data_IF_568070140963
#
_entry.id   IF_568070140963
#
_cell.length_a   1.000
_cell.length_b   1.000
_cell.length_c   1.000
_cell.angle_alpha   90.00
_cell.angle_beta   90.00
_cell.angle_gamma   90.00
#
_symmetry.space_group_name_H-M   'P 1'
#
loop_
_entity.id
_entity.type
_entity.pdbx_description
1 polymer ?
#
# COMPACT_ATOMS: atom_id res chain seq x y z
N UNK A 1 6.94 -22.25 -6.79
CA UNK A 1 6.71 -21.13 -6.05
C UNK A 1 5.96 -20.68 -4.88
N UNK A 2 6.60 -20.82 -3.48
CA UNK A 2 6.03 -20.45 -2.12
C UNK A 2 4.98 -19.32 -2.57
N UNK A 3 3.93 -19.66 -1.51
CA UNK A 3 2.64 -19.16 -1.45
C UNK A 3 2.69 -17.55 -2.10
N UNK A 4 3.47 -16.60 -1.08
CA UNK A 4 3.46 -15.50 -0.75
C UNK A 4 4.31 -14.82 -2.65
N UNK A 5 4.99 -15.70 -2.83
CA UNK A 5 5.41 -15.50 -4.49
C UNK A 5 4.32 -15.43 -5.58
N UNK A 6 2.90 -16.03 -5.19
CA UNK A 6 1.86 -16.38 -5.90
C UNK A 6 1.14 -14.54 -5.79
N UNK A 7 1.30 -14.79 -4.64
CA UNK A 7 0.37 -13.18 -4.47
C UNK A 7 0.76 -12.15 -4.64
N UNK A 8 2.29 -11.52 -4.84
CA UNK A 8 3.14 -11.01 -5.10
C UNK A 8 2.72 -10.47 -6.55
N UNK A 9 3.40 -11.90 -7.38
CA UNK A 9 2.97 -11.95 -8.90
C UNK A 9 1.60 -11.64 -9.28
N UNK A 10 0.72 -11.93 -8.64
CA UNK A 10 -0.62 -11.59 -8.83
C UNK A 10 -1.24 -10.10 -8.72
N UNK A 11 -0.44 -9.42 -7.81
CA UNK A 11 -0.96 -7.85 -7.49
C UNK A 11 -0.12 -7.44 -8.27
N UNK A 12 0.90 -7.84 -9.00
CA UNK A 12 1.52 -6.95 -9.99
C UNK A 12 0.55 -7.03 -11.44
N UNK A 13 0.33 -8.68 -11.84
CA UNK A 13 -0.26 -8.80 -13.07
C UNK A 13 -1.42 -7.81 -12.74
N UNK A 14 -2.33 -8.00 -11.86
CA UNK A 14 -3.15 -7.25 -11.56
C UNK A 14 -3.13 -5.45 -11.59
N UNK A 15 -1.91 -5.28 -11.44
CA UNK A 15 -1.78 -3.82 -11.39
C UNK A 15 -1.60 -3.10 -12.98
N UNK A 16 -0.98 -4.01 -13.61
CA UNK A 16 -0.56 -3.68 -14.91
C UNK A 16 -1.88 -4.10 -16.22
N UNK A 17 -2.69 -5.06 -15.91
CA UNK A 17 -4.15 -4.99 -16.30
C UNK A 17 -4.73 -4.09 -16.46
N UNK A 18 -5.15 -3.86 -15.06
CA UNK A 18 -5.96 -2.64 -14.98
C UNK A 18 -5.30 -0.80 -15.00
N UNK A 19 -4.21 -0.55 -14.65
CA UNK A 19 -3.72 0.79 -14.77
C UNK A 19 -2.16 0.38 -15.49
N UNK A 20 -2.15 0.36 -17.07
CA UNK A 20 -0.69 -0.07 -17.75
C UNK A 20 -0.10 1.56 -17.94
N UNK A 21 -0.89 2.82 -17.60
CA UNK A 21 -0.11 4.03 -18.05
C UNK A 21 0.51 3.79 -16.96
N UNK A 22 0.49 3.48 -15.62
CA UNK A 22 1.30 3.93 -14.36
C UNK A 22 0.35 4.33 -13.21
N UNK A 23 1.13 5.34 -12.23
CA UNK A 23 0.57 6.03 -11.16
C UNK A 23 0.19 5.21 -10.02
N UNK A 24 1.13 3.72 -10.11
CA UNK A 24 1.11 3.28 -9.52
C UNK A 24 1.80 2.47 -8.37
N UNK A 25 2.52 1.90 -7.41
CA UNK A 25 3.41 1.92 -6.71
C UNK A 25 3.60 0.15 -5.95
N UNK A 26 4.14 -0.65 -5.85
CA UNK A 26 3.99 -1.56 -4.91
C UNK A 26 4.96 -1.94 -3.55
N UNK A 27 4.26 -2.27 -3.07
CA UNK A 27 5.12 -3.07 -1.32
C UNK A 27 4.86 -1.73 -0.56
N UNK A 28 4.37 -0.60 -0.48
CA UNK A 28 4.31 0.89 0.38
C UNK A 28 4.82 0.65 1.70
N UNK A 29 5.14 0.97 2.25
CA UNK A 29 5.15 1.05 3.87
C UNK A 29 4.23 2.49 4.15
N UNK A 30 3.62 1.97 5.33
CA UNK A 30 2.26 2.99 5.73
C UNK A 30 2.81 2.73 7.50
N UNK A 31 2.52 4.19 7.72
CA UNK A 31 2.22 4.42 9.22
C UNK A 31 3.49 5.47 9.44
N UNK A 32 2.90 6.34 10.78
CA UNK A 32 3.87 7.31 11.11
C UNK A 32 4.97 7.39 11.33
N UNK A 33 5.99 7.59 11.28
CA UNK A 33 7.08 8.18 11.51
C UNK A 33 7.62 8.91 13.33
N UNK A 34 8.26 8.61 14.10
CA UNK A 34 8.44 9.13 15.06
C UNK A 34 8.94 10.77 14.88
N UNK A 35 8.82 11.46 15.54
CA UNK A 35 9.20 13.07 14.73
C UNK A 35 10.18 13.45 15.28
N UNK A 36 11.09 12.75 16.53
CA UNK A 36 12.32 13.62 17.37
C UNK A 36 13.33 12.91 15.96
N UNK A 37 12.90 11.80 15.37
CA UNK A 37 14.14 11.15 14.38
C UNK A 37 13.84 12.09 13.21
N UNK A 38 12.60 12.36 12.65
CA UNK A 38 12.36 13.34 11.53
C UNK A 38 13.18 14.65 11.35
N UNK A 39 13.27 15.17 13.02
CA UNK A 39 13.58 16.14 13.41
C UNK A 39 15.33 16.28 13.00
N UNK A 40 15.62 14.86 13.57
CA UNK A 40 17.10 14.80 14.09
C UNK A 40 18.17 14.60 12.58
N UNK A 41 16.96 13.98 11.72
CA UNK A 41 17.67 13.06 10.22
C UNK A 41 17.19 13.58 8.95
N UNK A 42 16.05 14.08 8.95
CA UNK A 42 14.77 14.68 7.90
C UNK A 42 14.29 13.51 7.42
N UNK A 43 12.92 13.58 6.75
CA UNK A 43 12.13 12.64 6.82
C UNK A 43 12.81 11.34 5.58
N UNK A 44 13.55 11.79 5.06
CA UNK A 44 14.25 10.05 3.83
C UNK A 44 14.90 9.60 4.92
N UNK A 45 16.26 9.49 5.83
CA UNK A 45 16.66 9.02 6.31
C UNK A 45 16.05 8.59 7.81
N UNK A 46 14.83 9.38 8.15
CA UNK A 46 14.12 8.73 9.51
C UNK A 46 13.44 7.60 8.72
N UNK A 47 12.56 7.90 7.75
CA UNK A 47 12.04 6.29 6.92
C UNK A 47 12.50 5.64 7.01
N UNK A 48 13.58 5.38 6.15
CA UNK A 48 14.36 4.61 5.97
C UNK A 48 14.96 3.66 7.16
N UNK A 49 14.70 4.07 8.61
CA UNK A 49 15.14 3.54 9.91
C UNK A 49 14.36 2.68 10.14
N UNK A 50 13.12 3.37 10.20
CA UNK A 50 11.40 3.12 10.30
C UNK A 50 11.14 1.74 9.51
N UNK A 51 11.80 2.02 7.91
CA UNK A 51 10.90 1.28 6.93
C UNK A 51 11.04 -0.35 7.60
N UNK A 52 11.42 -1.13 8.09
CA UNK A 52 10.88 -2.78 8.83
C UNK A 52 10.08 -3.18 9.42
N UNK A 53 9.67 -1.83 10.36
CA UNK A 53 8.83 -1.90 11.33
C UNK A 53 7.50 -1.24 11.00
N UNK A 54 7.13 -0.29 9.92
CA UNK A 54 6.23 -0.10 9.22
C UNK A 54 5.48 -1.57 8.71
N UNK A 55 3.76 -1.62 8.67
CA UNK A 55 2.98 -2.44 7.70
C UNK A 55 3.59 -2.16 6.51
N UNK A 56 2.91 -2.68 5.62
CA UNK A 56 3.02 -2.83 4.05
C UNK A 56 1.88 -3.19 3.17
N UNK A 57 0.86 -2.11 2.67
CA UNK A 57 0.21 -2.53 1.69
C UNK A 57 0.62 -3.22 0.42
N UNK A 58 -0.04 -4.22 -0.15
CA UNK A 58 0.53 -4.29 -1.35
C UNK A 58 0.77 -3.52 -2.40
N UNK A 59 -0.19 -2.56 -2.93
CA UNK A 59 -0.26 -2.05 -3.95
C UNK A 59 -1.03 -0.40 -3.50
N UNK A 60 -0.56 0.63 -3.90
CA UNK A 60 -1.32 1.70 -4.30
C UNK A 60 -1.47 2.55 -5.56
N UNK A 61 -2.54 3.28 -5.85
CA UNK A 61 -2.73 3.90 -7.32
C UNK A 61 -3.28 4.96 -6.53
N UNK A 62 -2.79 6.18 -7.31
CA UNK A 62 -3.03 7.50 -6.74
C UNK A 62 -3.30 8.47 -8.29
N UNK A 63 -4.91 9.02 -7.94
CA UNK A 63 -5.59 10.12 -9.22
C UNK A 63 -6.32 11.64 -8.21
N UNK A 64 -6.17 11.97 -9.52
CA UNK A 64 -6.56 13.35 -8.28
C UNK A 64 -7.54 13.26 -7.76
N UNK A 65 -8.72 12.36 -7.68
CA UNK A 65 -10.00 12.12 -7.14
C UNK A 65 -10.25 11.24 -5.96
N UNK A 66 -8.66 10.33 -6.15
CA UNK A 66 -9.42 9.13 -5.19
C UNK A 66 -7.26 8.54 -5.30
N UNK A 67 -7.22 8.51 -4.06
CA UNK A 67 -6.25 7.21 -3.46
C UNK A 67 -6.94 6.03 -3.19
N UNK A 68 -5.81 4.92 -4.41
CA UNK A 68 -6.54 3.31 -3.75
C UNK A 68 -4.88 2.50 -2.77
N UNK A 69 -5.42 2.11 -1.47
CA UNK A 69 -5.18 1.36 -0.86
C UNK A 69 -5.54 -0.13 -1.73
N UNK A 70 -4.65 -1.26 -1.74
CA UNK A 70 -4.59 -2.32 -2.61
C UNK A 70 -4.33 -3.43 -1.61
N UNK A 71 -4.88 -4.35 -1.54
CA UNK A 71 -4.62 -5.78 -0.86
C UNK A 71 -4.71 -6.95 -1.62
N UNK A 72 -3.70 -7.92 -2.24
CA UNK A 72 -4.18 -9.12 -2.62
C UNK A 72 -3.95 -10.32 -1.89
N UNK A 73 -5.52 -11.19 -1.69
CA UNK A 73 -5.83 -12.54 -1.37
C UNK A 73 -6.37 -13.35 -2.19
N UNK A 74 -5.70 -14.77 -1.95
CA UNK A 74 -5.70 -15.87 -2.87
C UNK A 74 -6.66 -16.63 -1.63
N UNK A 75 -6.86 -16.73 -0.63
CA UNK A 75 -7.64 -17.66 0.40
C UNK A 75 -8.26 -16.74 1.33
N UNK A 76 -7.48 -16.13 1.73
CA UNK A 76 -7.93 -15.75 3.01
C UNK A 76 -8.46 -13.98 3.02
N UNK A 77 -9.64 -13.69 2.60
CA UNK A 77 -10.76 -12.57 1.94
C UNK A 77 -10.77 -11.82 3.03
N UNK A 78 -11.36 -12.50 4.40
CA UNK A 78 -11.46 -11.98 5.91
C UNK A 78 -10.53 -10.93 6.30
N UNK A 79 -9.16 -11.87 6.33
CA UNK A 79 -7.79 -10.95 6.78
C UNK A 79 -7.52 -9.89 6.07
N UNK A 80 -7.88 -9.84 4.17
CA UNK A 80 -7.46 -8.90 3.70
C UNK A 80 -8.55 -7.35 3.81
N UNK A 81 -9.37 -7.72 4.54
CA UNK A 81 -10.46 -6.49 4.78
C UNK A 81 -9.94 -5.72 6.16
N UNK A 82 -9.72 -7.21 6.99
CA UNK A 82 -8.99 -6.47 8.47
C UNK A 82 -7.62 -5.58 8.03
N UNK A 83 -6.65 -6.17 7.08
CA UNK A 83 -5.46 -5.48 6.57
C UNK A 83 -5.66 -4.14 5.64
N UNK A 84 -6.45 -4.58 5.47
CA UNK A 84 -7.19 -2.67 4.06
C UNK A 84 -7.65 -1.57 5.45
N UNK A 85 -8.45 -2.40 6.49
CA UNK A 85 -9.11 -1.28 7.50
C UNK A 85 -8.21 -1.04 7.92
N UNK A 86 -7.03 -2.02 8.46
CA UNK A 86 -5.96 -1.20 9.53
C UNK A 86 -5.05 -0.08 8.56
N UNK A 87 -4.91 -0.49 7.15
CA UNK A 87 -4.24 0.87 6.65
C UNK A 87 -4.62 1.79 6.21
N UNK A 88 -5.73 1.97 6.02
CA UNK A 88 -6.78 2.86 6.31
C UNK A 88 -6.68 4.36 7.10
N UNK A 89 -6.46 3.56 8.30
CA UNK A 89 -6.21 4.39 10.13
C UNK A 89 -4.67 4.77 9.69
N UNK A 90 -3.87 4.27 8.53
CA UNK A 90 -2.50 4.34 8.64
C UNK A 90 -2.27 5.44 7.78
N UNK A 91 -2.98 5.48 6.44
CA UNK A 91 -2.33 6.30 5.60
C UNK A 91 -2.73 7.86 5.74
N UNK A 92 -3.31 8.56 6.13
CA UNK A 92 -3.27 9.82 6.61
C UNK A 92 -1.86 10.48 7.31
N UNK A 93 -1.41 9.30 7.82
CA UNK A 93 -0.71 9.59 9.50
C UNK A 93 0.75 9.44 8.42
N UNK A 94 1.03 9.05 7.38
CA UNK A 94 1.88 8.44 6.67
C UNK A 94 2.91 9.50 6.19
N UNK A 95 3.77 10.09 6.49
CA UNK A 95 4.31 11.18 6.08
C UNK A 95 5.14 11.17 4.50
N UNK A 96 5.42 9.80 4.38
CA UNK A 96 6.06 9.78 3.14
C UNK A 96 5.17 9.13 1.51
N UNK A 97 4.10 9.04 2.32
CA UNK A 97 3.13 8.43 1.07
C UNK A 97 3.18 8.93 -0.20
N UNK A 98 3.75 8.18 -1.19
CA UNK A 98 3.82 8.85 -2.62
C UNK A 98 2.59 9.33 -3.00
N UNK A 99 2.27 10.84 -3.64
CA UNK A 99 1.25 11.17 -4.27
C UNK A 99 -0.09 11.59 -3.72
N UNK A 100 -0.20 11.35 -2.12
CA UNK A 100 -1.28 11.44 -1.12
C UNK A 100 -0.87 13.01 -0.91
N UNK A 101 -2.59 13.33 -1.59
CA UNK A 101 -2.59 15.29 -1.17
C UNK A 101 -3.94 15.51 0.10
N UNK A 102 -4.50 14.38 0.06
CA UNK A 102 -5.71 14.37 1.07
C UNK A 102 -7.22 13.60 0.11
N UNK A 103 -6.63 12.97 -0.98
CA UNK A 103 -7.71 12.26 -2.09
C UNK A 103 -8.78 11.10 -0.94
N UNK A 104 -9.61 10.88 -0.93
CA UNK A 104 -10.77 10.16 -0.07
C UNK A 104 -10.27 8.65 -0.75
N UNK A 105 -9.72 7.66 0.32
CA UNK A 105 -8.91 6.62 0.16
C UNK A 105 -9.70 5.52 0.09
N UNK A 106 -9.94 4.55 -0.72
CA UNK A 106 -10.52 3.51 -1.87
C UNK A 106 -9.84 2.50 -1.28
N UNK A 107 -10.17 1.61 -0.27
CA UNK A 107 -9.63 0.27 0.13
C UNK A 107 -10.16 -0.91 -0.77
N UNK A 108 -9.16 -1.53 -1.58
CA UNK A 108 -9.75 -2.20 -2.40
C UNK A 108 -8.73 -3.47 -2.54
N UNK A 109 -9.53 -4.83 -2.26
CA UNK A 109 -9.12 -5.89 -2.32
C UNK A 109 -9.19 -6.84 -3.74
N UNK A 110 -8.51 -7.02 -3.88
CA UNK A 110 -7.84 -8.56 -5.09
C UNK A 110 -7.70 -9.83 -5.35
N UNK A 111 -9.14 -10.51 -5.09
CA UNK A 111 -9.09 -11.82 -5.12
C UNK A 111 -9.05 -12.65 -6.81
N UNK A 112 -8.56 -13.74 -6.78
CA UNK A 112 -8.25 -14.41 -7.71
C UNK A 112 -9.08 -14.17 -9.20
N UNK A 113 -10.75 -14.02 -9.02
CA UNK A 113 -11.26 -14.13 -9.80
C UNK A 113 -11.69 -12.59 -10.65
N UNK A 114 -10.56 -11.74 -10.16
CA UNK A 114 -10.84 -10.31 -10.79
C UNK A 114 -9.64 -10.03 -11.91
N UNK A 115 -8.59 -11.03 -12.15
CA UNK A 115 -7.90 -11.04 -13.42
C UNK A 115 -8.55 -11.81 -14.50
N UNK A 116 -9.31 -12.73 -14.63
CA UNK A 116 -10.24 -13.47 -15.59
C UNK A 116 -9.97 -12.71 -16.79
#
# INVERSE_FOLDING_TARGET
MPRKERERRYISEYMLKTWPEGGWQLNVELGPIPQEYVDRYGLGKAAAIFRPTRPRVDAIRWQPDKYYLIEAKIRDIKAGIGDLSYYRGMAERTPDLPFYDGQPIICRLVVPWMIE
#
